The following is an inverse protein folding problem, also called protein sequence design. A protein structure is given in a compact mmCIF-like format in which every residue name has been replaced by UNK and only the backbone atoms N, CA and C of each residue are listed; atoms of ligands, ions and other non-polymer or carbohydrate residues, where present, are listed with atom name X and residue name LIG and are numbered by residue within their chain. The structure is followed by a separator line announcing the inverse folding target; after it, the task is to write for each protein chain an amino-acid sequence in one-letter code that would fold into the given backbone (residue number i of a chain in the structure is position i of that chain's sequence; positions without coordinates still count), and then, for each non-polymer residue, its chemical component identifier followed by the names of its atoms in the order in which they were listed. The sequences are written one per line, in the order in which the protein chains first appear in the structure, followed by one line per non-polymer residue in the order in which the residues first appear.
data_IF_866600884900
#
_entry.id   IF_866600884900
#
_cell.length_a   1.000
_cell.length_b   1.000
_cell.length_c   1.000
_cell.angle_alpha   90.00
_cell.angle_beta   90.00
_cell.angle_gamma   90.00
#
_symmetry.space_group_name_H-M   'P 1'
#
loop_
_entity.id
_entity.type
_entity.pdbx_description
1 polymer ?
#
# COMPACT_ATOMS: atom_id res chain seq x y z
N UNK A 1 5.60 18.65 11.43
CA UNK A 1 4.85 17.38 11.57
C UNK A 1 4.03 17.39 12.12
N UNK A 2 3.49 17.30 13.22
CA UNK A 2 2.19 17.69 14.05
C UNK A 2 0.75 17.85 12.31
N UNK A 3 0.68 18.49 11.41
CA UNK A 3 -0.16 18.76 10.50
C UNK A 3 0.19 17.19 9.34
N UNK A 4 1.29 16.54 9.36
CA UNK A 4 1.62 15.78 8.23
C UNK A 4 0.76 14.30 9.17
N UNK A 5 1.06 13.89 10.09
CA UNK A 5 0.79 12.66 11.24
C UNK A 5 -0.70 13.86 11.19
N UNK A 6 -1.66 14.39 11.48
CA UNK A 6 -2.93 14.38 11.66
C UNK A 6 -3.43 14.57 10.98
N UNK A 7 -3.48 15.01 9.37
CA UNK A 7 -3.50 14.70 8.14
C UNK A 7 -3.94 13.11 7.61
N UNK A 8 -2.81 12.36 7.86
CA UNK A 8 -2.63 11.26 7.54
C UNK A 8 -3.62 10.35 8.92
N UNK A 9 -3.79 10.80 9.91
CA UNK A 9 -4.45 9.87 10.81
C UNK A 9 -6.05 10.28 10.76
N UNK A 10 -6.49 11.40 10.39
CA UNK A 10 -7.87 12.11 10.44
C UNK A 10 -8.68 11.90 8.70
N UNK A 11 -9.38 12.28 8.53
CA UNK A 11 -10.26 12.00 7.54
C UNK A 11 -10.02 12.27 6.17
N UNK A 12 -9.05 12.85 5.75
CA UNK A 12 -8.04 12.86 4.72
C UNK A 12 -7.21 11.66 4.47
N UNK A 13 -6.93 10.72 5.46
CA UNK A 13 -6.14 9.52 5.53
C UNK A 13 -6.81 8.36 6.35
N UNK A 14 -6.09 7.99 6.97
CA UNK A 14 -6.05 6.20 7.53
C UNK A 14 -8.06 6.33 7.92
N UNK A 15 -8.28 7.59 8.64
CA UNK A 15 -9.52 7.23 8.83
C UNK A 15 -10.88 7.36 8.03
N UNK A 16 -10.82 8.11 7.06
CA UNK A 16 -11.16 8.50 5.53
C UNK A 16 -10.92 6.98 4.84
N UNK A 17 -10.27 6.29 4.70
CA UNK A 17 -9.77 5.38 4.04
C UNK A 17 -10.20 4.19 4.62
N UNK A 18 -10.67 4.01 5.68
CA UNK A 18 -11.36 2.97 6.67
C UNK A 18 -13.10 3.05 6.31
N UNK A 19 -13.22 4.65 5.99
CA UNK A 19 -14.99 5.00 6.39
C UNK A 19 -15.30 4.53 5.03
N UNK A 20 -14.39 4.61 4.08
CA UNK A 20 -14.44 4.00 2.62
C UNK A 20 -14.49 2.55 2.18
N UNK A 21 -13.67 1.71 2.90
CA UNK A 21 -13.86 0.28 3.09
C UNK A 21 -14.93 0.34 3.77
N UNK A 22 -15.31 0.58 4.93
CA UNK A 22 -17.00 0.02 5.19
C UNK A 22 -17.66 0.26 4.45
N UNK A 23 -17.66 1.36 3.25
CA UNK A 23 -19.04 2.06 2.92
C UNK A 23 -18.31 0.95 1.49
N UNK A 24 -17.78 0.39 1.20
CA UNK A 24 -17.50 -0.21 -0.39
C UNK A 24 -17.48 -1.94 0.03
N UNK A 25 -18.33 -2.36 1.14
CA UNK A 25 -19.14 -3.92 1.27
C UNK A 25 -19.60 -4.07 0.69
N UNK A 26 -19.85 -5.40 -0.55
CA UNK A 26 -21.02 -5.53 -1.17
C UNK A 26 -21.25 -4.75 -2.14
N UNK A 27 -20.26 -3.77 -2.66
CA UNK A 27 -19.99 -2.94 -3.66
C UNK A 27 -19.13 -3.24 -4.56
N UNK A 28 -19.01 -3.36 -6.20
CA UNK A 28 -18.21 -3.58 -7.18
C UNK A 28 -17.36 -2.49 -7.01
N UNK A 29 -15.63 -2.15 -6.88
CA UNK A 29 -15.28 -0.63 -7.02
C UNK A 29 -14.35 -1.00 -8.26
N UNK A 30 -14.18 -0.11 -8.76
CA UNK A 30 -13.19 -0.15 -9.90
C UNK A 30 -11.74 -0.23 -9.37
N UNK A 31 -11.01 -0.34 -9.92
CA UNK A 31 -9.24 -0.04 -9.71
C UNK A 31 -8.72 1.26 -8.76
N UNK A 32 -9.34 1.95 -9.50
CA UNK A 32 -9.01 3.64 -9.44
C UNK A 32 -9.71 3.91 -7.80
N UNK A 33 -10.99 3.08 -7.45
CA UNK A 33 -11.37 3.66 -6.07
C UNK A 33 -10.52 2.66 -5.35
N UNK A 34 -10.22 1.55 -5.33
CA UNK A 34 -9.70 0.68 -4.40
C UNK A 34 -7.81 1.65 -4.22
N UNK A 35 -7.29 1.25 -5.29
CA UNK A 35 -5.85 2.32 -4.65
C UNK A 35 -6.72 3.74 -4.23
N UNK A 36 -7.20 4.23 -4.41
CA UNK A 36 -7.68 5.43 -3.39
C UNK A 36 -8.08 4.79 -2.12
N UNK A 37 -9.01 4.18 -1.93
CA UNK A 37 -9.31 3.33 -0.80
C UNK A 37 -8.01 3.06 0.13
N UNK A 38 -7.03 2.24 -0.53
CA UNK A 38 -6.20 1.61 0.04
C UNK A 38 -5.46 2.80 0.36
N UNK A 39 -4.91 3.67 -0.52
CA UNK A 39 -3.77 4.85 -0.55
C UNK A 39 -3.78 5.86 0.92
N UNK A 40 -5.33 5.53 1.74
CA UNK A 40 -5.60 6.41 2.31
C UNK A 40 -5.92 5.45 3.71
N UNK A 41 -6.49 4.05 3.61
CA UNK A 41 -6.54 3.53 4.72
C UNK A 41 -5.45 2.98 5.04
N UNK A 42 -4.16 2.75 4.38
CA UNK A 42 -3.08 2.07 4.73
C UNK A 42 -1.64 2.92 4.32
N UNK A 43 -1.95 3.24 2.69
CA UNK A 43 -0.62 4.02 2.37
C UNK A 43 -0.68 5.50 3.27
N UNK A 44 -1.68 5.76 3.69
CA UNK A 44 -1.61 7.60 4.41
C UNK A 44 -0.28 7.61 5.76
N UNK A 45 -0.68 6.36 6.28
CA UNK A 45 0.40 6.25 7.66
C UNK A 45 2.07 6.06 7.26
N UNK A 46 2.44 4.96 5.74
CA UNK A 46 3.00 4.62 5.18
C UNK A 46 4.04 5.82 5.36
N UNK A 47 2.87 6.96 4.33
CA UNK A 47 3.72 7.89 3.16
C UNK A 47 4.09 8.88 4.74
N UNK A 48 3.47 9.21 5.43
CA UNK A 48 3.73 9.41 6.61
C UNK A 48 4.81 9.48 7.22
N UNK A 49 4.92 7.97 8.12
CA UNK A 49 6.42 7.74 8.78
C UNK A 49 7.40 8.35 7.79
N UNK A 50 7.75 8.04 6.47
CA UNK A 50 8.88 8.22 5.94
C UNK A 50 8.67 10.12 5.83
N UNK A 51 7.99 10.64 5.15
CA UNK A 51 7.68 12.19 5.57
C UNK A 51 8.34 12.32 6.96
N UNK A 52 7.91 12.31 7.96
CA UNK A 52 7.98 12.87 9.21
C UNK A 52 9.62 12.26 9.38
N UNK A 53 10.27 10.96 8.66
CA UNK A 53 11.95 11.10 8.62
C UNK A 53 12.51 11.90 8.03
N UNK A 54 12.18 12.28 6.99
CA UNK A 54 12.37 13.17 5.75
C UNK A 54 12.56 14.65 6.53
N UNK A 55 11.56 15.05 7.14
CA UNK A 55 11.30 16.48 7.73
C UNK A 55 12.27 16.72 9.17
N UNK A 56 12.21 15.28 9.33
CA UNK A 56 13.11 15.28 11.14
C UNK A 56 14.61 15.35 10.57
N UNK A 57 15.09 15.21 9.40
CA UNK A 57 16.30 15.08 8.22
C UNK A 57 16.46 16.25 7.95
N UNK A 58 15.89 17.23 8.07
CA UNK A 58 16.14 18.72 6.92
C UNK A 58 16.09 18.15 5.54
N UNK A 59 15.22 17.53 5.03
CA UNK A 59 14.92 17.71 3.42
C UNK A 59 14.43 18.63 2.73
N UNK A 60 15.71 19.37 2.07
CA UNK A 60 15.11 19.86 0.78
C UNK A 60 13.66 19.33 0.04
N UNK A 61 12.74 20.27 -0.72
CA UNK A 61 11.83 20.62 -0.85
C UNK A 61 11.77 18.92 -2.33
N UNK A 62 12.66 18.87 -3.08
CA UNK A 62 13.17 18.18 -4.13
C UNK A 62 13.11 16.25 -3.02
N UNK A 63 14.34 16.56 -2.36
CA UNK A 63 14.15 15.00 -1.83
C UNK A 63 12.75 15.03 -0.83
N UNK A 64 12.10 15.92 -0.53
CA UNK A 64 10.83 15.49 0.34
C UNK A 64 9.32 14.92 -1.09
N UNK A 65 9.89 15.51 -2.16
CA UNK A 65 8.66 14.87 -2.99
C UNK A 65 9.12 13.41 -3.51
N UNK A 66 10.81 12.77 -3.91
CA UNK A 66 11.10 11.79 -3.96
C UNK A 66 10.71 10.85 -3.26
N UNK A 67 10.75 11.14 -1.47
CA UNK A 67 10.26 10.35 -0.32
C UNK A 67 8.95 10.18 -0.08
N UNK A 68 8.19 11.25 -0.64
CA UNK A 68 6.83 11.08 -0.97
C UNK A 68 5.74 10.36 -1.76
N UNK A 69 6.70 9.96 -2.95
CA UNK A 69 6.27 9.29 -4.32
C UNK A 69 6.80 7.73 -3.92
N UNK A 70 8.24 7.63 -2.88
CA UNK A 70 8.15 6.32 -2.61
C UNK A 70 6.98 6.11 -1.79
N UNK A 71 6.66 6.73 -0.59
CA UNK A 71 6.33 6.50 0.74
C UNK A 71 4.77 6.04 0.03
N UNK A 72 4.12 6.80 -1.27
CA UNK A 72 2.89 6.32 -1.73
C UNK A 72 3.03 4.71 -2.21
N UNK A 73 3.80 4.52 -3.38
CA UNK A 73 3.92 3.46 -4.38
C UNK A 73 4.36 2.38 -3.16
N UNK A 74 5.35 2.26 -2.04
CA UNK A 74 5.12 1.37 -1.07
C UNK A 74 4.04 1.11 -0.31
N UNK A 75 3.37 2.21 0.01
CA UNK A 75 2.00 2.36 1.12
C UNK A 75 0.90 1.27 -0.28
N UNK A 76 1.33 1.30 -1.23
CA UNK A 76 0.33 0.13 -2.73
C UNK A 76 0.62 -1.04 -2.59
N UNK A 77 2.13 -1.08 -2.79
CA UNK A 77 2.88 -2.17 -2.84
C UNK A 77 2.33 -3.35 -1.53
N UNK A 78 2.07 -2.61 -0.53
CA UNK A 78 1.79 -3.40 0.67
C UNK A 78 0.79 -3.87 0.76
N UNK A 79 -0.11 -3.32 0.66
CA UNK A 79 -1.78 -3.98 0.74
C UNK A 79 -1.66 -4.47 -0.74
N UNK A 80 -1.16 -4.94 -2.00
CA UNK A 80 -1.78 -5.50 -2.89
C UNK A 80 -0.99 -7.00 -2.56
N UNK A 81 0.26 -7.02 -1.59
CA UNK A 81 0.71 -8.24 -1.19
C UNK A 81 0.17 -8.64 -0.34
N UNK A 82 -0.90 -8.05 0.43
CA UNK A 82 -1.71 -8.09 1.48
C UNK A 82 -2.72 -9.35 1.13
N UNK A 83 -3.13 -8.66 0.20
CA UNK A 83 -4.64 -9.17 -0.28
C UNK A 83 -3.95 -10.91 -1.40
N UNK A 84 -2.42 -10.35 -1.73
CA UNK A 84 -2.26 -11.93 -2.29
C UNK A 84 -2.25 -12.74 -1.58
N UNK A 85 -1.74 -12.52 0.05
CA UNK A 85 -1.39 -13.38 0.46
C UNK A 85 -2.54 -13.94 1.59
N UNK A 86 -3.60 -13.35 1.24
CA UNK A 86 -4.80 -13.52 2.20
C UNK A 86 -5.88 -14.43 1.25
N UNK A 87 -5.68 -14.31 -0.15
CA UNK A 87 -5.93 -15.16 -1.45
C UNK A 87 -5.40 -16.26 -1.27
N UNK A 88 -3.94 -16.73 -1.13
CA UNK A 88 -2.87 -17.49 -0.91
C UNK A 88 -3.22 -18.82 0.22
N UNK A 89 -2.97 -17.85 1.28
CA UNK A 89 -3.22 -18.37 3.15
C UNK A 89 -4.53 -19.15 2.93
N UNK A 90 -5.60 -18.27 2.57
CA UNK A 90 -6.97 -19.09 1.87
C UNK A 90 -7.00 -20.22 1.09
N UNK A 91 -6.51 -20.18 0.01
CA UNK A 91 -6.29 -21.78 -0.76
C UNK A 91 -5.16 -22.65 0.23
N UNK A 92 -4.17 -22.51 0.89
CA UNK A 92 -3.88 -23.33 1.73
C UNK A 92 -4.57 -24.10 2.56
N UNK A 93 -5.34 -23.09 3.48
CA UNK A 93 -6.40 -23.74 4.70
C UNK A 93 -7.72 -23.90 4.03
N UNK A 94 -8.00 -23.83 2.91
CA UNK A 94 -9.22 -24.29 2.32
C UNK A 94 -9.15 -25.81 1.56
N UNK A 95 -7.87 -26.99 1.74
CA UNK A 95 -7.48 -27.56 1.53
C UNK A 95 -8.17 -28.59 2.51
N UNK A 96 -8.51 -28.02 3.47
CA UNK A 96 -9.94 -28.13 4.59
C UNK A 96 -11.21 -28.59 4.04
N UNK A 97 -11.30 -26.84 3.81
CA UNK A 97 -13.27 -27.06 3.99
C UNK A 97 -12.92 -25.46 2.85
N UNK A 98 -13.40 -25.81 1.89
CA UNK A 98 -14.12 -24.13 0.56
C UNK A 98 -15.05 -23.61 1.78
N UNK A 99 -14.93 -22.29 1.68
CA UNK A 99 -16.07 -21.49 1.79
C UNK A 99 -16.44 -20.38 3.32
N UNK A 100 -15.32 -20.10 3.95
CA UNK A 100 -15.46 -18.70 4.55
C UNK A 100 -15.54 -17.31 4.32
N UNK A 101 -14.51 -16.95 3.18
CA UNK A 101 -13.99 -16.14 3.12
C UNK A 101 -14.31 -15.41 1.93
N UNK A 102 -15.30 -16.01 0.75
CA UNK A 102 -16.22 -15.50 0.18
C UNK A 102 -17.33 -14.92 0.67
N UNK A 103 -17.71 -14.96 1.70
CA UNK A 103 -18.72 -14.14 2.52
C UNK A 103 -18.52 -12.97 2.98
N UNK A 104 -17.64 -11.95 2.72
CA UNK A 104 -17.52 -10.62 3.20
C UNK A 104 -17.92 -9.81 1.64
N UNK A 105 -17.52 -10.27 0.39
CA UNK A 105 -17.79 -9.60 -0.96
C UNK A 105 -16.84 -8.25 -1.12
N UNK A 106 -15.88 -8.60 -0.43
CA UNK A 106 -14.89 -7.50 0.14
C UNK A 106 -14.22 -6.93 -1.41
N UNK A 107 -14.20 -5.78 -2.31
CA UNK A 107 -13.56 -5.52 -3.49
C UNK A 107 -11.30 -5.45 -2.74
N UNK A 108 -11.42 -6.88 -3.64
CA UNK A 108 -9.08 -7.08 -3.48
C UNK A 108 -9.19 -6.64 -4.44
N UNK A 109 -7.26 -6.80 -4.63
CA UNK A 109 -6.50 -6.22 -5.83
C UNK A 109 -6.81 -7.55 -6.79
N UNK A 110 -6.83 -9.14 -6.09
CA UNK A 110 -7.29 -10.25 -6.91
C UNK A 110 -8.66 -10.44 -7.73
N UNK A 111 -9.32 -9.80 -6.50
CA UNK A 111 -10.77 -9.90 -7.42
C UNK A 111 -10.99 -8.92 -8.41
N UNK A 112 -10.65 -8.13 -8.52
CA UNK A 112 -10.85 -7.15 -9.41
C UNK A 112 -9.81 -7.12 -10.76
N UNK A 113 -8.70 -7.52 -10.45
CA UNK A 113 -7.78 -7.66 -11.88
C UNK A 113 -6.96 -9.06 -12.21
N UNK A 114 -7.32 -9.93 -10.93
CA UNK A 114 -7.01 -11.31 -11.04
C UNK A 114 -5.42 -11.55 -10.52
N UNK A 115 -4.99 -12.58 -9.96
CA UNK A 115 -3.68 -13.10 -9.43
C UNK A 115 -2.60 -12.87 -10.63
N UNK A 116 -2.57 -13.37 -11.68
CA UNK A 116 -1.53 -12.77 -12.99
C UNK A 116 -1.40 -10.92 -12.92
N UNK A 117 -2.30 -10.63 -12.94
CA UNK A 117 -2.49 -8.94 -12.89
C UNK A 117 -2.31 -7.83 -11.39
N UNK A 118 -2.49 -8.56 -10.12
CA UNK A 118 -1.79 -8.32 -9.55
C UNK A 118 -0.53 -8.30 -9.32
N UNK A 119 0.14 -9.69 -9.31
CA UNK A 119 1.18 -9.63 -9.04
C UNK A 119 1.90 -8.53 -10.02
N UNK A 120 2.06 -8.61 -10.94
CA UNK A 120 2.31 -7.29 -12.63
C UNK A 120 2.14 -5.88 -11.62
N UNK A 121 1.28 -5.47 -11.15
CA UNK A 121 0.49 -4.29 -10.48
C UNK A 121 1.83 -4.12 -8.93
N UNK A 122 1.76 -5.33 -8.05
CA UNK A 122 2.77 -5.15 -7.07
C UNK A 122 4.40 -5.10 -7.77
N UNK A 123 5.11 -5.58 -9.09
CA UNK A 123 6.24 -5.23 -9.65
C UNK A 123 6.30 -3.75 -10.17
N UNK A 124 5.45 -3.37 -10.66
CA UNK A 124 5.11 -1.82 -11.20
C UNK A 124 4.96 -0.77 -9.90
N UNK A 125 4.31 -0.85 -8.98
CA UNK A 125 4.54 -0.34 -7.75
C UNK A 125 5.89 -0.57 -6.69
N UNK A 126 6.61 -1.68 -6.90
CA UNK A 126 8.41 -1.97 -6.39
C UNK A 126 8.79 -1.18 -7.27
N UNK A 127 8.54 -0.90 -8.30
CA UNK A 127 9.99 -0.41 -9.31
C UNK A 127 9.52 1.60 -9.43
N UNK A 128 8.17 1.54 -9.02
CA UNK A 128 7.85 3.07 -8.96
C UNK A 128 8.67 3.55 -7.69
N UNK A 129 8.27 2.68 -6.79
CA UNK A 129 9.36 2.92 -5.33
C UNK A 129 10.72 3.19 -5.47
N UNK A 130 11.03 2.22 -6.04
CA UNK A 130 12.62 2.29 -6.47
C UNK A 130 13.19 3.41 -7.58
N UNK A 131 12.65 3.35 -8.40
CA UNK A 131 12.61 4.92 -9.30
C UNK A 131 12.97 6.32 -8.52
N UNK A 132 11.56 6.31 -7.53
CA UNK A 132 12.11 7.63 -6.51
C UNK A 132 12.65 7.86 -5.83
N UNK A 133 13.65 6.56 -5.71
CA UNK A 133 14.91 6.69 -4.43
C UNK A 133 16.17 7.29 -5.55
N UNK A 134 16.20 7.29 -7.02
CA UNK A 134 17.37 7.11 -7.90
C UNK A 134 18.22 8.39 -7.45
N UNK A 135 17.43 9.55 -7.44
CA UNK A 135 18.29 10.90 -6.66
C UNK A 135 18.94 11.13 -5.56
N UNK A 136 18.50 9.93 -4.65
CA UNK A 136 19.26 9.67 -3.45
C UNK A 136 20.49 8.76 -3.25
N UNK A 137 20.39 7.90 -4.43
CA UNK A 137 21.96 7.42 -4.63
C UNK A 137 21.88 6.18 -3.15
N UNK A 138 23.03 6.01 -2.87
CA UNK A 138 23.72 4.86 -2.10
C UNK A 138 22.80 5.04 -0.84
N UNK A 139 22.71 6.79 -0.57
CA UNK A 139 21.86 6.87 0.69
C UNK A 139 20.32 6.50 0.81
N UNK A 140 20.16 6.05 -0.13
CA UNK A 140 18.14 5.38 0.02
C UNK A 140 18.24 3.42 -0.36
N UNK A 141 19.73 3.12 0.05
CA UNK A 141 20.12 1.79 0.20
C UNK A 141 18.69 0.97 1.12
N UNK A 142 18.86 1.08 2.08
CA UNK A 142 17.52 1.06 3.39
C UNK A 142 16.28 1.07 3.20
N UNK A 143 15.73 2.33 2.34
CA UNK A 143 14.66 2.15 1.70
C UNK A 143 14.14 1.17 0.49
N UNK A 144 15.45 1.10 0.03
CA UNK A 144 15.28 0.38 -1.36
C UNK A 144 15.34 -1.57 -1.02
N UNK A 145 15.67 -1.70 -0.21
CA UNK A 145 15.55 -3.21 0.92
C UNK A 145 14.01 -2.94 1.83
N UNK A 146 14.12 -2.06 2.11
CA UNK A 146 12.69 -2.04 2.44
C UNK A 146 10.99 -2.29 1.66
N UNK A 147 11.02 -1.43 0.02
CA UNK A 147 10.24 -2.20 -0.45
C UNK A 147 10.33 -3.04 -0.95
N UNK A 148 11.54 -3.65 -1.00
CA UNK A 148 11.59 -5.07 -1.69
C UNK A 148 11.05 -5.78 -0.98
N UNK A 149 10.86 -5.90 0.68
CA UNK A 149 10.86 -6.46 1.77
C UNK A 149 9.11 -6.53 2.03
N UNK A 150 8.52 -5.31 1.82
CA UNK A 150 6.91 -4.68 1.42
C UNK A 150 6.56 -6.07 0.36
N UNK A 151 7.08 -6.17 -0.78
CA UNK A 151 6.67 -6.68 -1.66
C UNK A 151 6.67 -8.18 -1.51
N UNK A 152 7.96 -8.52 -0.84
CA UNK A 152 8.31 -10.17 -0.84
C UNK A 152 7.92 -10.60 0.51
N UNK A 153 7.55 -9.87 1.31
CA UNK A 153 6.70 -10.49 2.41
C UNK A 153 5.56 -11.87 2.51
N UNK A 154 6.46 -12.70 3.18
CA UNK A 154 5.48 -14.04 3.66
C UNK A 154 4.19 -13.84 4.32
N UNK A 155 4.36 -12.75 5.68
CA UNK A 155 3.19 -12.70 6.43
C UNK A 155 2.76 -11.32 6.94
#
# INVERSE_FOLDING_TARGET
MLRTLGAACGAEGMAGGQALDLAAVGKTLTLAELERMHAYKTGALIRASVRLGALAGGADAATLAALDRYGHAVGLAFQVQDDILDVEGATEVLGKTAGKDAAAAKPTFPSILGMAASRRRLAELTEAALDALRPLGARAATLATLARYAAERAH
#
